data_IF_282792205537
#
_entry.id   IF_282792205537
#
_cell.length_a   1.000
_cell.length_b   1.000
_cell.length_c   1.000
_cell.angle_alpha   90.00
_cell.angle_beta   90.00
_cell.angle_gamma   90.00
#
_symmetry.space_group_name_H-M   'P 1'
#
loop_
_entity.id
_entity.type
_entity.pdbx_description
1 polymer ?
#
# COMPACT_ATOMS: atom_id res chain seq x y z
N UNK A 1 -2.83 35.13 22.24
CA UNK A 1 -3.95 35.30 21.76
C UNK A 1 -4.27 33.51 22.08
N UNK A 2 -5.56 32.95 22.47
CA UNK A 2 -5.52 31.12 23.01
C UNK A 2 -6.30 31.25 22.16
N UNK A 3 -5.25 29.96 21.24
CA UNK A 3 -6.00 28.89 20.94
C UNK A 3 -6.83 27.84 21.06
N UNK A 4 -7.83 28.38 21.05
CA UNK A 4 -9.31 26.52 21.29
C UNK A 4 -9.22 26.03 20.27
N UNK A 5 -8.84 24.64 20.74
CA UNK A 5 -8.72 23.17 19.88
C UNK A 5 -10.03 22.52 19.79
N UNK A 6 -10.62 23.10 18.83
CA UNK A 6 -12.07 22.31 18.38
C UNK A 6 -11.90 20.91 17.60
N UNK A 7 -12.60 19.83 18.50
CA UNK A 7 -12.78 18.71 18.75
C UNK A 7 -12.49 18.49 16.67
N UNK A 8 -11.61 17.43 16.43
CA UNK A 8 -11.44 17.40 15.14
C UNK A 8 -11.91 16.02 14.96
N UNK A 9 -12.82 15.22 15.23
CA UNK A 9 -13.35 13.81 15.63
C UNK A 9 -14.98 14.19 15.50
N UNK A 10 -15.73 14.39 14.41
CA UNK A 10 -17.09 13.98 13.94
C UNK A 10 -16.54 13.11 13.18
N UNK A 11 -17.47 11.89 14.42
CA UNK A 11 -17.42 10.31 13.78
C UNK A 11 -18.41 10.33 12.91
N UNK A 12 -18.16 10.39 11.62
CA UNK A 12 -19.48 10.21 10.70
C UNK A 12 -18.70 10.25 9.22
N UNK A 13 -17.68 8.91 8.89
CA UNK A 13 -17.99 8.76 7.20
C UNK A 13 -18.02 7.26 7.21
N UNK A 14 -19.51 6.86 7.20
CA UNK A 14 -20.40 5.82 6.83
C UNK A 14 -19.62 5.80 5.46
N UNK A 15 -18.81 5.73 4.70
CA UNK A 15 -18.51 5.28 3.23
C UNK A 15 -18.96 4.24 3.17
N UNK A 16 -20.25 4.48 1.83
CA UNK A 16 -21.21 3.69 1.17
C UNK A 16 -19.66 2.33 0.89
N UNK A 17 -20.61 1.20 1.33
CA UNK A 17 -19.76 0.25 -0.04
C UNK A 17 -20.00 0.20 -0.90
N UNK A 18 -19.38 0.40 -2.06
CA UNK A 18 -18.50 0.72 -3.34
C UNK A 18 -18.71 -1.07 -3.46
N UNK A 19 -19.34 -1.68 -3.91
CA UNK A 19 -19.69 -2.67 -4.72
C UNK A 19 -18.43 -2.99 -5.00
N UNK A 20 -17.09 -3.25 -5.00
CA UNK A 20 -16.07 -3.55 -5.50
C UNK A 20 -16.21 -5.00 -7.36
N UNK A 21 -16.69 -4.22 -8.18
CA UNK A 21 -16.84 -6.03 -9.10
C UNK A 21 -15.53 -6.29 -8.97
N UNK A 22 -15.60 -7.56 -9.24
CA UNK A 22 -14.61 -8.72 -8.94
C UNK A 22 -13.74 -8.62 -10.29
N UNK A 23 -12.31 -7.71 -10.15
CA UNK A 23 -11.43 -7.43 -10.94
C UNK A 23 -10.74 -8.77 -11.66
N UNK A 24 -11.20 -8.60 -13.04
CA UNK A 24 -10.74 -9.98 -13.69
C UNK A 24 -9.16 -9.84 -13.34
N UNK A 25 -8.64 -11.14 -12.92
CA UNK A 25 -7.65 -10.80 -12.05
C UNK A 25 -6.82 -11.36 -13.29
N UNK A 26 -5.69 -10.61 -13.87
CA UNK A 26 -4.74 -11.43 -14.68
C UNK A 26 -3.42 -11.53 -13.93
N UNK A 27 -3.19 -12.95 -13.72
CA UNK A 27 -1.96 -13.46 -12.68
C UNK A 27 -1.06 -14.05 -13.56
N UNK A 28 0.09 -13.00 -13.35
CA UNK A 28 1.77 -12.85 -14.32
C UNK A 28 1.82 -14.22 -13.56
N UNK A 29 2.80 -14.98 -14.09
CA UNK A 29 3.63 -16.79 -14.29
C UNK A 29 3.93 -16.23 -12.97
N UNK A 30 4.14 -17.38 -12.36
CA UNK A 30 5.44 -17.11 -10.90
C UNK A 30 6.54 -18.34 -11.11
N UNK A 31 7.81 -18.10 -10.67
CA UNK A 31 8.70 -18.80 -10.25
C UNK A 31 8.13 -20.27 -9.61
N UNK A 32 8.39 -21.47 -9.83
CA UNK A 32 8.62 -23.06 -9.46
C UNK A 32 8.05 -22.64 -8.25
N UNK A 33 9.25 -22.00 -7.21
CA UNK A 33 9.20 -21.88 -5.70
C UNK A 33 8.08 -21.43 -5.37
N UNK A 34 6.98 -20.67 -5.88
CA UNK A 34 6.02 -20.05 -5.54
C UNK A 34 5.06 -19.98 -5.92
N UNK A 35 3.68 -20.01 -5.03
CA UNK A 35 2.32 -20.27 -5.62
C UNK A 35 1.20 -18.90 -4.97
N UNK A 36 0.23 -19.17 -5.74
CA UNK A 36 -1.15 -17.87 -5.07
C UNK A 36 -1.68 -19.39 -4.16
N UNK A 37 -1.53 -18.49 -2.70
CA UNK A 37 -2.60 -19.10 -2.53
C UNK A 37 -3.95 -17.77 -1.80
N UNK A 38 -5.29 -17.88 -1.52
CA UNK A 38 -6.07 -17.44 -1.27
C UNK A 38 -6.34 -16.91 0.05
N UNK A 39 -6.37 -15.97 0.54
CA UNK A 39 -6.80 -15.15 2.16
C UNK A 39 -8.02 -14.85 2.38
N UNK A 40 -8.67 -14.79 1.57
CA UNK A 40 -10.41 -14.35 1.37
C UNK A 40 -11.00 -15.65 0.82
N UNK A 41 -12.13 -15.67 0.75
CA UNK A 41 -13.33 -16.37 0.12
C UNK A 41 -13.69 -15.81 -1.19
N UNK A 42 -13.88 -14.88 -1.17
CA UNK A 42 -14.03 -13.63 -2.74
C UNK A 42 -13.34 -13.10 -3.92
N UNK A 43 -11.98 -14.58 -3.50
CA UNK A 43 -10.94 -14.51 -4.14
C UNK A 43 -10.08 -13.27 -5.16
N UNK A 44 -10.56 -11.79 -3.98
CA UNK A 44 -9.95 -10.97 -4.44
C UNK A 44 -8.64 -10.57 -4.05
N UNK A 45 -8.44 -11.89 -3.23
CA UNK A 45 -7.24 -11.44 -1.75
C UNK A 45 -6.07 -12.58 -2.14
N UNK A 46 -5.19 -12.41 -3.13
CA UNK A 46 -4.18 -13.49 -3.45
C UNK A 46 -2.93 -12.86 -2.85
N UNK A 47 -2.51 -13.66 -2.06
CA UNK A 47 -0.95 -13.98 -1.81
C UNK A 47 0.12 -14.95 -2.57
N UNK A 48 1.14 -14.04 -2.60
CA UNK A 48 2.11 -15.49 -2.57
C UNK A 48 3.03 -15.79 -1.66
N UNK A 49 2.77 -16.94 -1.77
CA UNK A 49 3.75 -17.53 -0.52
C UNK A 49 4.78 -19.22 -1.12
N UNK A 50 5.79 -19.71 -0.66
CA UNK A 50 5.87 -20.52 -0.85
C UNK A 50 5.59 -21.50 -1.71
N UNK A 51 5.73 -22.72 -2.33
CA UNK A 51 5.54 -24.24 -2.99
C UNK A 51 5.98 -24.94 -2.31
N UNK A 52 6.89 -24.73 -1.64
CA UNK A 52 7.54 -25.77 -0.79
C UNK A 52 6.75 -25.35 1.00
N UNK A 53 5.55 -25.28 0.89
CA UNK A 53 4.98 -25.15 2.20
C UNK A 53 4.05 -26.32 1.98
N UNK A 54 4.12 -27.58 3.22
CA UNK A 54 3.15 -28.38 3.52
C UNK A 54 1.62 -27.75 3.74
N UNK A 55 0.81 -28.17 3.47
CA UNK A 55 -0.25 -28.18 3.92
C UNK A 55 -0.62 -28.24 4.74
N UNK A 56 0.15 -28.50 6.22
CA UNK A 56 -0.57 -27.57 7.37
C UNK A 56 0.49 -26.43 7.82
N UNK A 57 1.51 -25.96 7.19
CA UNK A 57 2.20 -25.05 7.34
C UNK A 57 1.52 -23.86 6.31
N UNK A 58 0.68 -24.03 5.33
CA UNK A 58 0.22 -23.17 4.61
C UNK A 58 -1.05 -22.70 5.58
N UNK A 59 -1.41 -23.77 6.28
CA UNK A 59 -3.20 -23.36 7.07
C UNK A 59 -2.55 -22.46 8.01
N UNK A 60 -1.72 -23.16 8.84
CA UNK A 60 -1.16 -22.45 9.91
C UNK A 60 -0.51 -20.65 9.31
N UNK A 61 -0.15 -20.48 8.56
CA UNK A 61 0.53 -19.22 7.48
C UNK A 61 -0.84 -18.42 7.38
N UNK A 62 -2.02 -19.16 6.62
CA UNK A 62 -3.17 -17.98 6.39
C UNK A 62 -3.83 -17.78 7.47
N UNK A 63 -3.88 -18.44 8.49
CA UNK A 63 -4.61 -18.36 9.28
C UNK A 63 -3.77 -17.09 10.58
N UNK A 64 -2.67 -16.73 10.60
CA UNK A 64 -1.92 -15.66 11.03
C UNK A 64 -2.23 -14.52 10.27
N UNK A 65 -2.00 -14.81 9.34
CA UNK A 65 -2.30 -13.42 7.92
C UNK A 65 -3.52 -12.83 7.49
N UNK A 66 -4.37 -13.70 8.23
CA UNK A 66 -5.72 -13.42 8.38
C UNK A 66 -6.11 -12.72 9.75
N UNK A 67 -5.41 -13.04 10.52
CA UNK A 67 -5.69 -12.41 11.47
C UNK A 67 -5.10 -10.91 11.96
N UNK A 68 -3.78 -10.64 10.94
CA UNK A 68 -3.04 -9.93 10.75
C UNK A 68 -3.22 -8.78 9.93
N UNK A 69 -4.31 -8.96 8.83
CA UNK A 69 -4.83 -7.99 7.80
C UNK A 69 -4.72 -6.86 7.56
N UNK A 70 -5.15 -6.08 8.71
CA UNK A 70 -4.28 -4.32 9.24
C UNK A 70 -2.70 -4.49 9.09
N UNK A 71 -1.79 -4.95 9.73
CA UNK A 71 -0.61 -5.12 9.48
C UNK A 71 0.27 -5.39 8.02
N UNK A 72 -1.18 -5.82 7.27
CA UNK A 72 -0.40 -6.05 5.74
C UNK A 72 -0.52 -5.26 4.91
N UNK A 73 -1.37 -3.76 5.47
CA UNK A 73 -1.69 -2.96 4.36
C UNK A 73 -2.24 -3.18 2.91
N UNK A 74 -3.37 -4.05 3.34
CA UNK A 74 -3.97 -5.01 2.03
C UNK A 74 -4.51 -4.45 0.89
N UNK A 75 -4.75 -3.07 1.14
CA UNK A 75 -5.43 -2.22 -0.05
C UNK A 75 -4.57 -0.99 -0.29
N UNK A 76 -4.03 -0.43 -1.65
CA UNK A 76 -3.43 0.83 -1.22
C UNK A 76 -3.95 1.88 -0.47
N UNK A 77 -5.90 1.90 -0.25
CA UNK A 77 -6.18 2.60 0.19
C UNK A 77 -5.91 2.13 1.74
N UNK A 78 -5.74 1.51 2.22
CA UNK A 78 -5.23 1.38 3.75
C UNK A 78 -3.58 1.70 3.59
N UNK A 79 -2.94 2.09 2.68
CA UNK A 79 -1.62 3.09 2.72
C UNK A 79 -2.20 4.73 2.71
N UNK A 80 -2.91 4.86 3.67
CA UNK A 80 -2.90 6.28 3.70
C UNK A 80 -1.73 6.64 3.99
N UNK A 81 -1.75 7.74 2.88
CA UNK A 81 -0.72 8.76 2.94
C UNK A 81 -1.06 9.25 4.15
N UNK A 82 0.63 10.55 4.59
CA UNK A 82 0.09 11.24 5.36
C UNK A 82 -0.83 12.82 5.11
N UNK A 83 -1.77 12.41 5.60
CA UNK A 83 -2.47 14.15 5.05
C UNK A 83 -2.36 15.64 5.07
N UNK A 84 -1.99 15.85 3.88
CA UNK A 84 -1.27 17.22 4.15
C UNK A 84 -1.64 18.38 4.90
N UNK A 85 -3.31 18.06 5.21
CA UNK A 85 -3.88 18.81 6.10
C UNK A 85 -3.24 18.33 7.63
N UNK A 86 -3.04 17.16 8.00
CA UNK A 86 -2.46 17.04 9.31
C UNK A 86 -1.33 17.38 9.42
N UNK A 87 -0.33 16.85 7.90
CA UNK A 87 1.36 17.15 8.53
C UNK A 87 1.60 18.03 6.59
N UNK A 88 1.91 19.43 6.96
CA UNK A 88 2.35 20.13 5.99
C UNK A 88 3.82 20.64 6.33
N UNK A 89 4.54 20.29 5.85
CA UNK A 89 6.45 20.58 6.05
C UNK A 89 6.52 21.98 5.20
N UNK A 90 6.45 22.82 5.92
CA UNK A 90 7.34 23.91 5.24
C UNK A 90 8.64 23.81 5.42
N UNK A 91 9.58 24.04 4.24
CA UNK A 91 10.80 23.62 3.86
C UNK A 91 11.30 25.72 3.21
N UNK A 92 11.78 26.05 4.50
CA UNK A 92 11.94 27.27 4.55
C UNK A 92 13.39 27.40 3.85
N UNK A 93 13.38 28.33 2.82
CA UNK A 93 15.08 28.51 1.88
C UNK A 93 15.61 29.84 2.28
N UNK A 94 16.56 30.60 1.82
CA UNK A 94 17.68 31.55 1.95
C UNK A 94 16.82 32.72 1.20
N UNK A 95 16.54 33.88 1.43
CA UNK A 95 15.74 35.47 0.98
C UNK A 95 15.98 35.36 -0.04
N UNK A 96 17.90 34.80 -0.65
CA UNK A 96 17.85 34.88 -2.10
C UNK A 96 18.26 33.76 -3.38
N UNK A 97 17.64 33.26 -2.67
CA UNK A 97 17.14 31.33 -2.92
C UNK A 97 16.37 31.83 -4.38
N UNK A 98 17.05 30.93 -5.33
CA UNK A 98 16.31 30.69 -6.97
C UNK A 98 16.29 29.55 -7.27
N UNK A 99 14.73 29.23 -7.56
CA UNK A 99 14.67 28.02 -7.98
C UNK A 99 15.69 27.38 -9.24
N UNK A 100 16.83 26.53 -9.45
CA UNK A 100 17.02 26.27 -10.42
C UNK A 100 16.86 24.56 -11.05
N UNK A 101 16.56 24.70 -12.41
CA UNK A 101 16.34 23.83 -12.92
C UNK A 101 17.07 23.02 -13.30
N UNK A 102 17.60 21.62 -13.12
CA UNK A 102 18.91 20.90 -13.81
C UNK A 102 18.45 19.97 -14.75
N UNK A 103 19.06 19.24 -15.58
CA UNK A 103 18.78 18.46 -16.35
C UNK A 103 18.99 16.72 -16.14
N UNK A 104 18.01 16.59 -16.35
CA UNK A 104 17.53 15.00 -15.34
C UNK A 104 18.72 14.13 -15.81
N UNK A 105 19.82 13.39 -14.99
CA UNK A 105 20.66 12.45 -15.29
C UNK A 105 19.94 11.44 -16.14
N UNK A 106 20.49 10.71 -17.70
CA UNK A 106 20.34 9.26 -18.31
C UNK A 106 20.76 8.17 -16.59
N UNK A 107 19.94 7.45 -16.65
CA UNK A 107 19.74 6.45 -15.93
C UNK A 107 20.85 5.17 -16.82
N UNK A 108 21.30 4.64 -15.54
CA UNK A 108 22.44 3.11 -16.33
C UNK A 108 21.03 2.37 -17.77
N UNK A 109 21.53 1.92 -18.42
CA UNK A 109 20.84 0.91 -19.25
C UNK A 109 20.51 -0.34 -18.20
N UNK A 110 21.20 -0.82 -17.59
CA UNK A 110 20.90 -2.24 -16.81
C UNK A 110 19.87 -1.80 -15.43
N UNK A 111 19.57 -0.07 -15.11
CA UNK A 111 18.63 -0.40 -13.98
C UNK A 111 17.33 0.31 -14.87
N UNK A 112 17.66 0.93 -16.22
CA UNK A 112 16.38 0.95 -17.00
C UNK A 112 15.36 -0.19 -17.30
N UNK A 113 15.97 -1.17 -16.65
CA UNK A 113 14.99 -2.31 -17.42
C UNK A 113 14.35 -2.85 -15.20
N UNK A 114 14.44 -2.70 -14.76
CA UNK A 114 14.37 -2.81 -13.33
C UNK A 114 13.24 -1.84 -12.55
N UNK A 115 13.20 -0.43 -13.40
CA UNK A 115 11.91 0.43 -12.68
C UNK A 115 10.78 0.61 -13.74
#
# INVERSE_FOLDING_TARGET
>A
MREEILPLFNEEETQRAAKEEPLKLILKPLPTELKYACLKEDKQCLIVISSALTIHQEDCLLKVLRRCKKAIGWQISDLKGINSLICTHHIYMEDEAKPVHQSQRRLNPHMQEVV
#
